data_IF_242671263652
#
_entry.id   IF_242671263652
#
_cell.length_a   1.000
_cell.length_b   1.000
_cell.length_c   1.000
_cell.angle_alpha   90.00
_cell.angle_beta   90.00
_cell.angle_gamma   90.00
#
_symmetry.space_group_name_H-M   'P 1'
#
loop_
_entity.id
_entity.type
_entity.pdbx_description
1 polymer ?
#
# COMPACT_ATOMS: atom_id res chain seq x y z
N UNK A 1 5.62 14.22 10.57
CA UNK A 1 5.11 13.50 11.56
C UNK A 1 6.69 11.72 10.89
N UNK A 2 6.32 12.05 9.52
CA UNK A 2 7.30 11.02 9.51
C UNK A 2 8.54 10.70 10.23
N UNK A 3 9.41 12.02 9.85
CA UNK A 3 10.71 12.42 10.47
C UNK A 3 11.39 12.53 11.80
N UNK A 4 9.99 12.15 12.91
CA UNK A 4 9.90 12.35 14.08
C UNK A 4 9.26 11.04 14.92
N UNK A 5 8.79 10.49 14.43
CA UNK A 5 7.90 9.29 14.88
C UNK A 5 8.13 8.04 14.65
N UNK A 6 9.00 7.19 14.97
CA UNK A 6 8.94 5.91 14.59
C UNK A 6 8.21 4.78 14.23
N UNK A 7 6.88 5.07 14.59
CA UNK A 7 5.61 4.22 13.85
C UNK A 7 4.36 5.34 13.96
N UNK A 8 3.49 4.78 12.86
CA UNK A 8 2.41 5.30 11.90
C UNK A 8 1.92 4.09 12.06
N UNK A 9 0.31 4.12 12.63
CA UNK A 9 -0.77 3.31 12.52
C UNK A 9 -1.42 4.05 11.83
N UNK A 10 -2.11 3.38 10.58
CA UNK A 10 -3.11 4.42 9.66
C UNK A 10 -5.10 4.05 9.78
N UNK A 11 -5.07 4.00 10.88
CA UNK A 11 -6.51 2.98 10.90
C UNK A 11 -8.15 3.28 10.43
N UNK A 12 -8.05 4.45 9.27
CA UNK A 12 -9.00 5.12 8.56
C UNK A 12 -10.03 5.68 9.67
N UNK A 13 -11.56 4.61 9.06
CA UNK A 13 -12.34 4.71 10.09
C UNK A 13 -13.22 3.41 10.47
N UNK A 14 -12.12 2.95 11.24
CA UNK A 14 -12.70 1.33 11.24
C UNK A 14 -13.75 1.23 11.96
N UNK A 15 -14.64 1.99 12.25
CA UNK A 15 -16.18 1.61 12.84
C UNK A 15 -16.60 1.17 14.64
N UNK A 16 -17.20 0.32 14.96
CA UNK A 16 -17.42 0.52 16.51
C UNK A 16 -16.78 -0.77 16.95
N UNK A 17 -15.56 -1.03 16.38
CA UNK A 17 -14.56 -2.27 17.18
C UNK A 17 -13.39 -1.69 16.75
N UNK A 18 -13.50 -0.31 16.74
CA UNK A 18 -12.11 0.32 16.84
C UNK A 18 -10.87 0.18 17.49
N UNK A 19 -11.49 0.03 18.92
CA UNK A 19 -10.82 -0.03 19.77
C UNK A 19 -9.95 -1.22 19.98
N UNK A 20 -11.07 -2.12 20.17
CA UNK A 20 -9.75 -3.57 20.12
C UNK A 20 -9.29 -4.41 18.75
N UNK A 21 -9.25 -3.46 17.89
CA UNK A 21 -8.77 -3.71 16.39
C UNK A 21 -7.41 -2.87 17.07
N UNK A 22 -7.25 -1.92 17.38
CA UNK A 22 -6.33 -0.80 17.31
C UNK A 22 -5.38 -1.74 18.78
N UNK A 23 -5.83 -1.74 19.71
CA UNK A 23 -5.70 -2.20 20.96
C UNK A 23 -4.43 -3.62 20.29
N UNK A 24 -5.22 -4.19 19.69
CA UNK A 24 -4.73 -6.01 19.25
C UNK A 24 -3.42 -5.68 18.18
N UNK A 25 -3.62 -4.37 17.47
CA UNK A 25 -2.06 -4.02 16.86
C UNK A 25 -0.92 -3.78 17.54
N UNK A 26 -1.35 -2.61 18.56
CA UNK A 26 -0.41 -1.99 19.43
C UNK A 26 0.71 -2.71 20.00
N UNK A 27 -0.67 -3.80 20.71
CA UNK A 27 -0.08 -4.76 21.93
C UNK A 27 0.45 -5.94 21.57
N UNK A 28 0.40 -6.13 19.59
CA UNK A 28 0.74 -7.47 19.19
C UNK A 28 0.16 -8.85 19.38
N UNK A 29 -0.98 -8.48 19.22
CA UNK A 29 -2.07 -9.57 19.49
C UNK A 29 -2.42 -10.09 17.60
N UNK A 30 -2.21 -9.20 17.51
CA UNK A 30 -2.45 -9.42 16.03
C UNK A 30 -1.59 -8.83 14.90
N UNK A 31 -0.79 -9.70 14.31
CA UNK A 31 0.47 -8.84 12.69
C UNK A 31 -0.69 -7.99 11.83
N UNK A 32 -0.11 -6.66 11.92
CA UNK A 32 -1.02 -6.13 10.89
C UNK A 32 -0.62 -6.08 9.29
N UNK A 33 -1.82 -6.92 8.82
CA UNK A 33 -1.45 -7.09 7.04
C UNK A 33 -1.92 -5.48 6.21
N UNK A 34 -2.69 -4.85 6.93
CA UNK A 34 -3.51 -4.00 5.65
C UNK A 34 -2.66 -3.00 5.00
N UNK A 35 -2.65 -3.02 3.98
CA UNK A 35 -1.58 -2.04 2.87
C UNK A 35 -2.18 -0.72 2.51
N UNK A 36 -1.84 0.43 2.12
CA UNK A 36 -2.35 1.32 1.68
C UNK A 36 -3.29 1.26 0.73
N UNK A 37 -4.61 2.07 0.28
CA UNK A 37 -5.11 1.93 -0.70
C UNK A 37 -5.26 3.01 -1.39
N UNK A 38 -4.43 3.56 -1.41
CA UNK A 38 -4.27 5.08 -2.02
C UNK A 38 -2.65 5.60 -1.60
N UNK A 39 -2.42 6.27 -2.67
CA UNK A 39 -0.78 6.94 -2.19
C UNK A 39 -0.96 8.40 -1.14
N UNK A 40 -0.13 8.43 -0.15
CA UNK A 40 0.22 9.67 0.56
C UNK A 40 1.09 10.51 -0.34
N UNK A 41 0.61 11.52 -0.60
CA UNK A 41 1.85 12.38 -1.40
C UNK A 41 3.03 13.43 -0.39
N UNK A 42 3.96 13.76 -0.35
CA UNK A 42 4.48 14.61 0.38
C UNK A 42 4.17 15.83 1.32
N UNK A 43 3.69 16.55 -0.04
CA UNK A 43 2.83 17.90 -0.21
C UNK A 43 1.39 18.09 -0.51
N UNK A 44 0.63 19.30 -0.15
CA UNK A 44 -0.73 19.18 -0.54
C UNK A 44 -0.55 19.87 -1.96
N UNK A 45 0.33 20.53 -2.66
CA UNK A 45 0.55 20.94 -3.93
C UNK A 45 0.75 19.87 -4.69
N UNK A 46 0.86 18.35 -4.46
CA UNK A 46 1.10 17.72 -5.29
C UNK A 46 -0.46 16.64 -5.27
N UNK A 47 -1.52 17.06 -5.20
CA UNK A 47 -2.84 16.67 -4.91
C UNK A 47 -3.41 17.38 -6.46
N UNK A 48 -4.11 16.81 -7.61
CA UNK A 48 -4.47 15.53 -7.84
C UNK A 48 -2.91 14.50 -7.97
N UNK A 49 -3.02 13.55 -6.62
CA UNK A 49 -1.87 12.38 -6.95
C UNK A 49 -2.70 10.79 -6.83
N UNK A 50 -2.64 10.37 -8.48
CA UNK A 50 -3.98 9.02 -9.01
C UNK A 50 -2.43 7.93 -8.79
N UNK A 51 -2.82 6.55 -8.46
CA UNK A 51 -2.50 5.27 -8.47
C UNK A 51 -3.24 4.82 -9.71
N UNK A 52 -2.82 4.22 -10.96
CA UNK A 52 -1.61 3.99 -11.77
C UNK A 52 -1.03 5.44 -12.27
N UNK A 53 0.13 6.25 -11.90
CA UNK A 53 0.43 7.00 -12.57
C UNK A 53 0.60 6.84 -14.39
N UNK A 54 0.27 7.87 -15.11
CA UNK A 54 0.68 7.76 -16.37
C UNK A 54 1.49 8.03 -16.93
N UNK A 55 2.44 7.57 -17.82
CA UNK A 55 4.15 8.35 -18.25
C UNK A 55 3.59 9.93 -18.47
N UNK A 56 4.85 10.43 -17.57
CA UNK A 56 4.72 12.22 -18.01
C UNK A 56 3.65 12.98 -16.59
N UNK A 57 3.29 12.04 -15.98
CA UNK A 57 2.29 12.54 -15.03
C UNK A 57 2.41 12.65 -13.77
N UNK A 58 3.90 12.16 -13.21
CA UNK A 58 4.66 12.42 -11.92
C UNK A 58 5.28 14.12 -12.09
N UNK A 59 4.32 14.54 -11.01
CA UNK A 59 4.78 16.10 -10.57
C UNK A 59 5.82 16.66 -11.27
N UNK A 60 6.45 16.65 -12.45
CA UNK A 60 7.41 17.22 -13.18
C UNK A 60 7.08 18.86 -13.17
N UNK A 61 6.18 19.13 -13.15
CA UNK A 61 5.19 20.55 -13.60
C UNK A 61 5.82 21.68 -12.18
N UNK A 62 5.30 22.39 -11.73
CA UNK A 62 5.60 23.91 -11.20
C UNK A 62 6.09 22.73 -9.50
N UNK A 63 5.96 21.89 -9.26
CA UNK A 63 5.96 21.41 -8.08
C UNK A 63 7.66 20.84 -7.36
N UNK A 64 8.22 21.70 -6.76
CA UNK A 64 9.38 21.11 -6.53
C UNK A 64 9.22 19.29 -5.49
N UNK A 65 8.64 19.27 -5.27
CA UNK A 65 8.21 18.04 -4.55
C UNK A 65 8.25 16.97 -5.61
N UNK A 66 9.25 15.88 -5.57
CA UNK A 66 8.94 14.74 -6.21
C UNK A 66 8.82 13.43 -5.79
N UNK A 67 8.57 12.41 -6.25
CA UNK A 67 7.83 11.21 -5.33
C UNK A 67 6.50 10.86 -3.79
N UNK A 68 6.39 10.35 -3.78
CA UNK A 68 5.44 9.56 -2.78
C UNK A 68 6.16 9.77 -1.72
N UNK A 69 5.29 10.13 -0.43
CA UNK A 69 5.45 10.17 1.17
C UNK A 69 5.37 8.22 1.33
N UNK A 70 4.34 7.59 0.94
CA UNK A 70 3.95 6.71 0.88
C UNK A 70 3.10 5.74 -0.75
N UNK A 71 3.63 5.19 -1.05
CA UNK A 71 3.01 4.43 -2.32
C UNK A 71 1.64 4.05 -2.04
N UNK A 72 0.81 3.92 -3.04
CA UNK A 72 -0.15 2.61 -3.45
C UNK A 72 0.16 1.34 -2.88
N UNK A 73 -0.12 0.47 -2.05
CA UNK A 73 0.18 -1.04 -1.62
C UNK A 73 1.20 -0.81 -0.78
N UNK A 74 1.86 0.13 0.47
CA UNK A 74 2.74 0.36 1.36
C UNK A 74 2.24 -0.10 2.61
N UNK A 75 2.92 -0.85 2.91
CA UNK A 75 2.33 -0.95 4.97
C UNK A 75 3.39 -2.27 5.49
N UNK A 76 3.25 -1.65 6.54
CA UNK A 76 4.23 -2.81 7.10
C UNK A 76 3.85 -3.77 8.37
N UNK A 77 4.58 -4.77 8.06
CA UNK A 77 3.76 -6.37 9.63
C UNK A 77 5.38 -6.02 10.46
N UNK A 78 4.94 -6.52 11.56
CA UNK A 78 5.74 -7.29 12.43
C UNK A 78 6.27 -8.42 12.00
N UNK A 79 6.11 -9.10 11.31
CA UNK A 79 6.78 -10.15 10.29
C UNK A 79 7.14 -9.84 8.76
N UNK A 80 8.21 -10.76 8.37
CA UNK A 80 8.76 -10.75 6.91
C UNK A 80 7.43 -11.66 5.96
N UNK A 81 7.72 -11.60 4.40
CA UNK A 81 7.10 -12.62 3.57
C UNK A 81 7.86 -12.89 2.95
N UNK A 82 8.29 -14.28 2.53
CA UNK A 82 8.96 -14.23 1.11
C UNK A 82 7.93 -14.96 0.49
N UNK A 83 7.84 -15.03 -0.81
CA UNK A 83 7.29 -15.54 -2.03
C UNK A 83 8.75 -16.76 -2.43
N UNK A 84 8.07 -17.85 -2.77
CA UNK A 84 9.33 -19.04 -3.59
C UNK A 84 8.28 -19.67 -4.43
N UNK A 85 8.95 -20.11 -5.71
CA UNK A 85 8.26 -21.64 -6.41
C UNK A 85 7.16 -21.06 -6.77
N UNK A 86 6.86 -19.61 -7.69
CA UNK A 86 6.26 -19.05 -8.57
C UNK A 86 6.25 -20.30 -9.63
N UNK A 87 4.96 -20.93 -9.97
CA UNK A 87 4.77 -21.71 -11.04
C UNK A 87 3.64 -21.65 -12.10
N UNK A 88 3.82 -21.98 -13.16
CA UNK A 88 2.51 -21.66 -14.01
C UNK A 88 2.03 -23.44 -14.25
N UNK A 89 1.12 -24.08 -13.88
CA UNK A 89 0.90 -25.22 -14.15
C UNK A 89 0.26 -25.00 -15.69
N UNK A 90 -0.13 -24.34 -16.77
CA UNK A 90 -0.50 -24.36 -18.18
C UNK A 90 0.05 -22.88 -18.64
N UNK A 91 1.47 -23.28 -19.21
CA UNK A 91 1.91 -22.15 -19.58
C UNK A 91 0.96 -21.21 -20.95
N UNK A 92 0.52 -22.41 -22.04
CA UNK A 92 -0.19 -22.21 -23.26
C UNK A 92 -1.82 -21.64 -22.80
N UNK A 93 -1.46 -20.75 -22.95
CA UNK A 93 -3.43 -20.63 -22.54
C UNK A 93 -3.90 -20.35 -24.51
N UNK A 94 -5.08 -21.30 -24.59
CA UNK A 94 -5.84 -21.16 -25.95
C UNK A 94 -6.72 -19.71 -25.71
N UNK A 95 -7.19 -19.24 -26.85
CA UNK A 95 -7.95 -17.92 -27.30
C UNK A 95 -9.02 -18.30 -26.94
N UNK A 96 -9.75 -19.40 -26.73
CA UNK A 96 -10.93 -19.79 -25.82
C UNK A 96 -10.78 -20.01 -24.57
N UNK A 97 -11.07 -19.31 -23.69
CA UNK A 97 -11.06 -19.69 -21.98
C UNK A 97 -10.51 -20.83 -21.70
N UNK A 98 -9.30 -20.55 -21.56
CA UNK A 98 -8.38 -21.82 -20.34
C UNK A 98 -8.24 -21.07 -18.97
N UNK A 99 -8.50 -21.63 -18.32
CA UNK A 99 -8.11 -20.76 -16.68
C UNK A 99 -6.32 -21.47 -16.63
N UNK A 100 -5.87 -20.50 -15.86
CA UNK A 100 -4.62 -20.48 -15.20
C UNK A 100 -4.66 -20.72 -14.00
N UNK A 101 -4.55 -21.78 -13.99
CA UNK A 101 -4.27 -22.71 -11.78
C UNK A 101 -2.62 -22.06 -11.96
#
# INVERSE_FOLDING_TARGET
AERYIPGIVHAWFPGEFMGDAVAQVLFGDYNPGGKLAVTFPRSVGQIPFAFPFKPGSDSKGFVRVTGTLYPFGYGLSYTTFAYSDLKIENPVIGVQGSVVK
#
